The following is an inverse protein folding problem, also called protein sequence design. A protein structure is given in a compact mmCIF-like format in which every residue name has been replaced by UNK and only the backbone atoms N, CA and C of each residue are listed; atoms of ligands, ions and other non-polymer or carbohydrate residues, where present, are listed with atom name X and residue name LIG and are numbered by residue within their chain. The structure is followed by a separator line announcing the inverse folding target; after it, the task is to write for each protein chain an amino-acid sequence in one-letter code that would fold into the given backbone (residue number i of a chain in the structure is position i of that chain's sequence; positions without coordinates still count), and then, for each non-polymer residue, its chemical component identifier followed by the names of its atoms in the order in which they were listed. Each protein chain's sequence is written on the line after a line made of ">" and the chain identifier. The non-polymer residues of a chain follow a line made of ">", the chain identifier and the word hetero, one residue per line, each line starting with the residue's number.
data_IF_084138967894
#
_entry.id   IF_084138967894
#
_cell.length_a   1.000
_cell.length_b   1.000
_cell.length_c   1.000
_cell.angle_alpha   90.00
_cell.angle_beta   90.00
_cell.angle_gamma   90.00
#
_symmetry.space_group_name_H-M   'P 1'
#
loop_
_entity.id
_entity.type
_entity.pdbx_description
1 polymer ?
#
# COMPACT_ATOMS: atom_id res chain seq x y z
N UNK A 1 -15.69 22.47 -2.55
CA UNK A 1 -16.17 22.90 -3.98
C UNK A 1 -15.42 22.89 -5.57
N UNK A 2 -13.89 23.09 -5.17
CA UNK A 2 -13.02 22.24 -6.33
C UNK A 2 -13.03 21.03 -6.87
N UNK A 3 -13.19 20.09 -5.81
CA UNK A 3 -13.24 18.36 -6.00
C UNK A 3 -14.58 18.28 -7.27
N UNK A 4 -15.56 18.43 -7.28
CA UNK A 4 -16.63 18.66 -7.92
C UNK A 4 -16.13 18.92 -9.54
N UNK A 5 -15.79 20.37 -9.59
CA UNK A 5 -15.07 20.57 -10.87
C UNK A 5 -14.05 20.02 -11.17
N UNK A 6 -12.99 19.36 -10.94
CA UNK A 6 -11.74 18.58 -11.43
C UNK A 6 -12.74 17.43 -11.98
N UNK A 7 -14.02 16.69 -11.28
CA UNK A 7 -14.04 15.88 -12.44
C UNK A 7 -15.14 15.74 -13.59
N UNK A 8 -15.11 17.13 -13.62
CA UNK A 8 -15.93 17.67 -14.56
C UNK A 8 -15.22 17.83 -16.11
N UNK A 9 -13.47 18.15 -15.59
CA UNK A 9 -12.70 18.24 -16.89
C UNK A 9 -12.07 16.89 -16.99
N UNK A 10 -12.12 16.10 -16.53
CA UNK A 10 -11.41 14.45 -16.78
C UNK A 10 -11.97 13.76 -17.17
N UNK A 11 -13.09 14.32 -17.86
CA UNK A 11 -13.92 13.54 -18.73
C UNK A 11 -14.21 12.13 -18.28
N UNK A 12 -15.63 11.67 -19.06
CA UNK A 12 -15.95 9.99 -18.96
C UNK A 12 -14.60 8.85 -19.41
N UNK A 13 -13.85 8.69 -18.54
CA UNK A 13 -12.65 7.84 -18.34
C UNK A 13 -12.83 7.37 -17.06
N UNK A 14 -12.76 5.95 -16.56
CA UNK A 14 -11.90 5.55 -15.52
C UNK A 14 -11.18 6.47 -14.83
N UNK A 15 -11.58 6.94 -13.55
CA UNK A 15 -10.78 7.60 -12.50
C UNK A 15 -9.35 6.88 -12.72
N UNK A 16 -8.50 7.72 -12.57
CA UNK A 16 -7.08 7.30 -12.69
C UNK A 16 -6.69 6.22 -11.66
N UNK A 17 -7.23 6.25 -10.09
CA UNK A 17 -6.70 4.81 -9.33
C UNK A 17 -7.95 4.05 -10.07
N UNK A 18 -8.73 3.75 -10.53
CA UNK A 18 -9.36 3.07 -11.32
C UNK A 18 -8.39 2.49 -12.59
N UNK A 19 -7.97 3.11 -12.80
CA UNK A 19 -6.83 2.60 -14.35
C UNK A 19 -5.45 1.81 -14.11
N UNK A 20 -4.85 2.40 -12.76
CA UNK A 20 -3.89 2.10 -12.00
C UNK A 20 -4.65 0.54 -11.32
N UNK A 21 -6.09 0.55 -10.63
CA UNK A 21 -6.03 -0.99 -9.89
C UNK A 21 -6.02 -1.97 -11.26
N UNK A 22 -6.48 -1.50 -12.32
CA UNK A 22 -6.36 -2.58 -13.15
C UNK A 22 -4.90 -3.20 -13.90
N UNK A 23 -4.01 -2.16 -14.03
CA UNK A 23 -2.62 -2.29 -14.48
C UNK A 23 -2.20 -3.61 -13.72
N UNK A 24 -1.75 -2.85 -12.18
CA UNK A 24 -1.72 -3.65 -11.18
C UNK A 24 -2.35 -4.84 -11.05
N UNK A 25 -3.65 -5.38 -11.17
CA UNK A 25 -4.00 -6.71 -11.45
C UNK A 25 -3.66 -7.31 -12.16
N UNK A 26 -3.07 -6.94 -13.18
CA UNK A 26 -3.26 -7.57 -14.43
C UNK A 26 -1.52 -7.85 -14.66
N UNK A 27 -0.59 -7.52 -13.34
CA UNK A 27 0.89 -7.47 -13.31
C UNK A 27 0.95 -8.69 -12.74
N UNK A 28 1.96 -9.75 -12.76
CA UNK A 28 2.46 -10.62 -12.11
C UNK A 28 3.05 -10.27 -10.85
N UNK A 29 3.12 -10.81 -10.01
CA UNK A 29 3.95 -10.59 -8.69
C UNK A 29 5.13 -10.28 -8.63
N UNK A 30 6.16 -10.98 -9.32
CA UNK A 30 7.78 -10.39 -9.48
C UNK A 30 7.32 -9.15 -9.88
N UNK A 31 6.87 -8.77 -10.85
CA UNK A 31 6.35 -7.69 -11.75
C UNK A 31 6.17 -6.28 -10.61
N UNK A 32 5.19 -6.63 -9.77
CA UNK A 32 4.43 -5.63 -8.48
C UNK A 32 5.83 -5.42 -7.49
N UNK A 33 6.40 -6.54 -7.00
CA UNK A 33 7.65 -6.77 -6.05
C UNK A 33 8.63 -5.61 -7.01
N UNK A 34 9.08 -5.81 -8.29
CA UNK A 34 10.42 -4.69 -9.19
C UNK A 34 9.86 -3.90 -9.23
N UNK A 35 8.55 -3.17 -8.72
CA UNK A 35 7.99 -1.77 -8.48
C UNK A 35 8.39 -1.53 -7.56
N UNK A 36 7.75 -2.24 -6.55
CA UNK A 36 8.31 -1.60 -4.73
C UNK A 36 9.64 -1.77 -4.41
N UNK A 37 10.11 -2.64 -5.02
CA UNK A 37 11.83 -2.55 -4.74
C UNK A 37 12.56 -1.63 -5.40
N UNK A 38 11.70 -0.76 -6.51
CA UNK A 38 12.52 0.00 -6.89
C UNK A 38 12.90 1.49 -6.40
N UNK A 39 14.36 1.40 -5.25
CA UNK A 39 14.75 2.71 -5.00
C UNK A 39 15.51 3.43 -5.74
N UNK A 40 15.96 3.13 -7.02
CA UNK A 40 16.59 3.53 -7.57
C UNK A 40 16.72 5.20 -7.87
N UNK A 41 15.54 5.62 -7.46
CA UNK A 41 15.28 7.25 -7.52
C UNK A 41 14.18 7.69 -7.39
N UNK A 42 14.05 8.72 -6.51
CA UNK A 42 13.16 9.38 -6.40
C UNK A 42 12.33 9.39 -7.16
N UNK A 43 12.53 9.87 -8.38
CA UNK A 43 11.34 9.77 -9.71
C UNK A 43 10.87 8.14 -9.99
N UNK A 44 11.45 7.03 -9.55
CA UNK A 44 10.65 5.98 -9.48
C UNK A 44 9.03 5.83 -9.06
N UNK A 45 8.58 4.72 -9.50
CA UNK A 45 7.29 4.81 -9.94
C UNK A 45 6.57 4.81 -7.57
N UNK A 46 7.40 3.55 -7.40
CA UNK A 46 6.65 3.33 -5.78
C UNK A 46 7.44 4.75 -4.66
N UNK A 47 8.22 5.39 -5.06
CA UNK A 47 7.97 6.54 -4.36
C UNK A 47 7.41 8.00 -4.03
N UNK A 48 6.97 7.90 -5.91
CA UNK A 48 5.95 9.07 -6.15
C UNK A 48 4.71 8.48 -5.99
N UNK A 49 3.94 7.43 -5.97
CA UNK A 49 3.11 6.20 -5.17
C UNK A 49 2.64 6.81 -3.56
N UNK A 50 3.95 6.37 -2.66
CA UNK A 50 3.71 6.96 -1.51
C UNK A 50 3.84 8.40 -0.83
N UNK A 51 4.33 9.29 -1.62
CA UNK A 51 3.99 10.59 -1.90
C UNK A 51 2.25 10.84 -2.46
N UNK A 52 1.92 10.32 -3.47
CA UNK A 52 0.73 10.28 -3.56
C UNK A 52 -0.37 10.39 -2.57
N UNK A 53 0.19 8.69 -2.00
CA UNK A 53 -0.96 8.43 -1.23
C UNK A 53 -0.97 9.36 0.27
N UNK A 54 0.03 9.89 0.61
CA UNK A 54 0.19 10.62 1.71
C UNK A 54 -0.50 11.94 1.55
N UNK A 55 0.15 12.47 -0.09
CA UNK A 55 -0.86 13.57 -0.24
C UNK A 55 -2.55 13.53 -0.32
N UNK A 56 -2.88 12.14 -0.75
CA UNK A 56 -4.14 11.97 -0.99
C UNK A 56 -4.71 11.37 0.56
N UNK A 57 -4.47 10.93 1.18
CA UNK A 57 -4.81 10.94 2.46
C UNK A 57 -5.70 11.63 3.58
N UNK A 58 -5.22 12.97 3.08
CA UNK A 58 -6.36 14.07 3.61
C UNK A 58 -7.51 14.21 2.52
N UNK A 59 -7.52 14.23 1.10
CA UNK A 59 -8.02 14.27 0.41
C UNK A 59 -9.02 12.79 -0.44
N UNK A 60 -10.00 13.00 -0.38
CA UNK A 60 -10.98 12.39 -1.13
C UNK A 60 -10.66 12.43 -2.62
N UNK A 61 -9.83 12.26 -3.19
CA UNK A 61 -9.84 12.75 -4.62
C UNK A 61 -9.26 11.50 -5.99
N UNK A 62 -8.85 10.55 -5.16
CA UNK A 62 -8.42 9.60 -6.02
C UNK A 62 -8.86 8.27 -5.41
N UNK A 63 -9.99 7.88 -6.05
CA UNK A 63 -10.66 6.27 -6.12
C UNK A 63 -9.66 5.42 -6.10
N UNK A 64 -9.78 4.77 -4.74
CA UNK A 64 -9.20 3.14 -4.98
C UNK A 64 -7.67 3.08 -5.22
N UNK A 65 -7.21 4.18 -4.88
CA UNK A 65 -5.58 4.87 -4.75
C UNK A 65 -5.26 3.74 -3.15
N UNK A 66 -6.01 3.63 -2.10
CA UNK A 66 -5.52 2.79 -1.28
C UNK A 66 -5.16 1.30 -1.76
N UNK A 67 -6.69 0.86 -2.39
CA UNK A 67 -6.29 -0.22 -3.03
C UNK A 67 -5.12 -0.60 -4.10
N UNK A 68 -4.91 0.11 -4.80
CA UNK A 68 -3.42 0.17 -5.16
C UNK A 68 -2.30 -0.52 -4.67
N UNK A 69 -2.12 0.25 -3.60
CA UNK A 69 -0.65 0.33 -3.15
C UNK A 69 -1.05 -0.83 -1.95
N UNK A 70 -2.12 -1.37 -1.89
CA UNK A 70 -2.26 -3.11 -1.34
C UNK A 70 -2.20 -3.74 -2.21
N UNK A 71 -2.82 -3.74 -3.91
CA UNK A 71 -2.14 -4.69 -4.68
C UNK A 71 -1.05 -4.89 -4.57
N UNK A 72 -0.11 -3.64 -5.12
CA UNK A 72 1.17 -3.71 -4.98
C UNK A 72 1.94 -4.23 -3.25
N UNK A 73 1.46 -4.07 -2.69
CA UNK A 73 1.95 -4.62 -1.62
C UNK A 73 1.81 -6.41 -0.92
N UNK A 74 0.28 -6.86 -1.94
CA UNK A 74 -0.06 -8.29 -2.02
C UNK A 74 1.35 -9.32 -1.90
N UNK A 75 1.41 -10.27 -0.88
CA UNK A 75 2.66 -11.05 -0.48
C UNK A 75 3.78 -10.52 -0.15
N UNK A 76 4.25 -9.23 -0.09
CA UNK A 76 5.50 -8.62 0.71
C UNK A 76 5.23 -8.85 1.77
N UNK A 77 4.45 -8.91 2.74
CA UNK A 77 4.54 -9.23 4.25
C UNK A 77 4.68 -10.66 4.93
N UNK A 78 4.85 -11.75 3.75
CA UNK A 78 4.76 -12.71 4.01
C UNK A 78 6.49 -13.46 3.46
N UNK A 79 7.17 -12.36 3.08
CA UNK A 79 8.55 -12.28 2.71
C UNK A 79 9.60 -11.77 3.05
N UNK A 80 9.36 -10.62 3.72
CA UNK A 80 9.90 -9.88 5.18
C UNK A 80 10.22 -10.56 6.17
N UNK A 81 9.22 -11.81 6.72
CA UNK A 81 9.97 -12.67 7.84
C UNK A 81 10.57 -12.19 9.05
N UNK A 82 9.29 -11.33 9.26
CA UNK A 82 9.39 -10.48 10.26
C UNK A 82 8.54 -11.44 11.01
N UNK A 83 8.88 -12.64 11.74
CA UNK A 83 8.62 -13.77 12.89
C UNK A 83 8.22 -12.49 13.50
N UNK A 84 6.51 -13.12 13.68
CA UNK A 84 6.23 -12.65 15.08
C UNK A 84 7.05 -13.36 15.78
N UNK A 85 7.75 -12.40 16.68
CA UNK A 85 8.01 -13.23 18.37
C UNK A 85 6.62 -13.97 18.87
N UNK A 86 6.39 -14.63 18.71
CA UNK A 86 5.39 -15.43 19.88
C UNK A 86 6.39 -15.16 20.97
N UNK A 87 5.82 -13.98 21.79
CA UNK A 87 6.23 -14.08 23.42
C UNK A 87 5.38 -15.24 24.16
N UNK A 88 6.10 -16.27 23.71
CA UNK A 88 5.93 -17.46 24.90
C UNK A 88 6.06 -16.85 26.11
N UNK A 89 5.04 -16.87 26.84
CA UNK A 89 5.04 -15.97 28.00
C UNK A 89 4.99 -17.49 29.18
N UNK A 90 6.18 -18.42 29.18
CA UNK A 90 6.77 -18.92 30.26
C UNK A 90 7.24 -18.08 31.26
N UNK A 91 6.40 -18.01 32.65
CA UNK A 91 7.25 -17.54 33.77
C UNK A 91 6.14 -18.09 34.80
N UNK A 92 6.44 -19.62 34.84
CA UNK A 92 6.16 -20.63 36.21
C UNK A 92 7.50 -20.31 36.67
N UNK A 93 7.14 -19.63 38.32
CA UNK A 93 7.59 -19.70 39.22
C UNK A 93 7.00 -19.69 40.76
N UNK A 94 6.08 -20.50 41.20
CA UNK A 94 5.91 -20.53 42.22
C UNK A 94 6.72 -20.69 43.65
N UNK A 95 6.96 -20.11 44.77
CA UNK A 95 7.26 -20.31 45.78
C UNK A 95 6.68 -19.72 47.14
N UNK A 96 6.32 -20.66 47.90
CA UNK A 96 5.62 -20.63 49.62
C UNK A 96 5.40 -19.38 50.21
N UNK A 97 4.11 -20.17 50.75
CA UNK A 97 3.62 -19.44 51.94
C UNK A 97 4.67 -19.54 52.90
N UNK A 98 4.53 -18.40 54.13
CA UNK A 98 5.23 -18.41 55.68
C UNK A 98 3.85 -17.53 56.35
#
# INVERSE_FOLDING_TARGET
>A
MLAHEVRKYMGYGDPLGTSMLKIVNAMQLDQRRGIQEDESSEEALWPKLLELYNIASGYNVFDNLEKVMDTLTEGYADWTGEDKEDYDEDDEEGDEGW
#
